data_IF_035522982571
#
_entry.id   IF_035522982571
#
_cell.length_a   1.000
_cell.length_b   1.000
_cell.length_c   1.000
_cell.angle_alpha   90.00
_cell.angle_beta   90.00
_cell.angle_gamma   90.00
#
_symmetry.space_group_name_H-M   'P 1'
#
loop_
_entity.id
_entity.type
_entity.pdbx_description
1 polymer ?
#
# COMPACT_ATOMS: atom_id res chain seq x y z
N UNK A 1 -8.52 7.55 3.80
CA UNK A 1 -9.68 6.62 4.73
C UNK A 1 -9.00 5.61 4.23
N UNK A 2 -9.05 4.89 5.45
CA UNK A 2 -8.73 3.33 5.54
C UNK A 2 -9.48 2.37 4.74
N UNK A 3 -9.60 1.33 4.14
CA UNK A 3 -10.44 0.54 3.85
C UNK A 3 -9.48 -0.86 4.54
N UNK A 4 -10.03 -1.57 5.52
CA UNK A 4 -9.27 -2.94 5.50
C UNK A 4 -9.52 -4.22 4.79
N UNK A 5 -9.04 -4.19 3.60
CA UNK A 5 -9.35 -5.29 2.76
C UNK A 5 -8.31 -4.93 1.61
N UNK A 6 -8.03 -5.74 0.76
CA UNK A 6 -6.76 -6.08 -0.60
C UNK A 6 -7.84 -5.29 -1.46
N UNK A 7 -7.71 -3.90 -2.59
CA UNK A 7 -8.48 -3.86 -3.26
C UNK A 7 -7.82 -3.80 -4.64
N UNK A 8 -8.57 -4.32 -5.82
CA UNK A 8 -7.87 -4.14 -6.66
C UNK A 8 -7.83 -2.66 -7.40
N UNK A 9 -6.76 -2.48 -8.18
CA UNK A 9 -6.70 -1.14 -8.80
C UNK A 9 -7.68 -0.13 -8.85
N UNK A 10 -8.71 -0.86 -10.06
CA UNK A 10 -10.34 -0.12 -10.06
C UNK A 10 -10.78 0.43 -9.37
N UNK A 11 -10.82 -0.67 -8.07
CA UNK A 11 -11.31 -0.37 -7.21
C UNK A 11 -11.14 0.93 -6.14
N UNK A 12 -9.78 0.90 -6.05
CA UNK A 12 -9.04 2.23 -5.53
C UNK A 12 -9.41 3.32 -6.33
N UNK A 13 -9.20 3.31 -7.29
CA UNK A 13 -9.32 4.57 -8.19
C UNK A 13 -10.67 4.66 -8.37
N UNK A 14 -12.12 4.24 -8.40
CA UNK A 14 -13.23 4.44 -8.39
C UNK A 14 -13.49 4.91 -6.61
N UNK A 15 -13.06 4.35 -5.74
CA UNK A 15 -13.71 4.57 -4.10
C UNK A 15 -12.67 6.03 -4.41
N UNK A 16 -11.61 6.32 -4.94
CA UNK A 16 -11.07 7.95 -4.90
C UNK A 16 -11.62 8.95 -5.17
N UNK A 17 -12.41 8.52 -6.70
CA UNK A 17 -13.13 9.35 -7.77
C UNK A 17 -14.09 10.04 -6.98
N UNK A 18 -14.76 9.08 -5.93
CA UNK A 18 -16.35 9.60 -5.59
C UNK A 18 -16.11 10.09 -4.19
N UNK A 19 -14.61 9.95 -3.44
CA UNK A 19 -14.92 10.05 -1.97
C UNK A 19 -14.03 11.49 -1.93
N UNK A 20 -12.79 11.55 -2.84
CA UNK A 20 -12.10 13.08 -3.01
C UNK A 20 -11.07 12.99 -1.83
N UNK A 21 -10.76 11.69 -1.56
CA UNK A 21 -10.13 11.99 -0.33
C UNK A 21 -8.61 10.92 -0.64
N UNK A 22 -7.64 10.57 0.16
CA UNK A 22 -6.58 9.29 -0.24
C UNK A 22 -7.20 8.30 0.63
N UNK A 23 -7.03 7.27 -0.02
CA UNK A 23 -7.79 5.93 0.00
C UNK A 23 -6.57 5.22 0.24
N UNK A 24 -6.04 4.34 1.21
CA UNK A 24 -5.48 3.31 1.68
C UNK A 24 -5.91 2.23 1.83
N UNK A 25 -5.70 1.00 0.93
CA UNK A 25 -5.98 -0.40 1.67
C UNK A 25 -4.89 -1.04 1.92
N UNK A 26 -5.12 -2.32 2.69
CA UNK A 26 -4.32 -3.22 3.40
C UNK A 26 -3.01 -3.28 2.99
N UNK A 27 -2.79 -3.23 1.40
CA UNK A 27 -1.55 -3.15 1.33
C UNK A 27 -0.89 -2.51 1.11
N UNK A 28 -0.90 -1.15 0.65
CA UNK A 28 -0.51 0.28 1.11
C UNK A 28 -0.20 0.45 2.44
N UNK A 29 -0.99 0.23 3.40
CA UNK A 29 -0.90 0.23 5.06
C UNK A 29 -0.05 -0.40 5.25
N UNK A 30 0.58 -1.84 4.91
CA UNK A 30 1.84 -2.84 5.44
C UNK A 30 2.77 -2.33 4.93
N UNK A 31 3.19 -1.93 2.94
CA UNK A 31 4.19 -1.25 2.73
C UNK A 31 4.69 -0.34 3.24
N UNK A 32 3.76 0.70 3.45
CA UNK A 32 4.60 1.96 4.84
C UNK A 32 4.67 1.56 6.04
N UNK A 33 4.30 0.56 6.57
CA UNK A 33 4.34 0.24 7.79
C UNK A 33 5.84 -0.55 7.88
N UNK A 34 6.36 -1.41 6.90
CA UNK A 34 7.47 -2.28 6.46
C UNK A 34 8.87 -1.47 6.11
N UNK A 35 8.51 -0.61 5.22
CA UNK A 35 9.26 0.71 4.67
C UNK A 35 9.70 1.47 6.51
N UNK A 36 8.61 1.82 7.02
CA UNK A 36 9.19 2.67 8.69
C UNK A 36 9.76 1.98 9.39
N UNK A 37 10.04 0.49 9.70
CA UNK A 37 10.80 -0.30 10.53
C UNK A 37 11.65 -1.31 9.29
N UNK A 38 12.15 -1.11 8.35
CA UNK A 38 13.08 -2.09 7.69
C UNK A 38 14.44 -1.66 8.22
N UNK A 39 14.86 -2.71 9.31
CA UNK A 39 15.94 -2.16 9.87
C UNK A 39 17.45 -2.69 9.29
N UNK A 40 17.08 -3.83 8.58
CA UNK A 40 18.15 -4.47 7.75
C UNK A 40 18.10 -4.27 6.54
N UNK A 41 19.33 -4.23 5.30
CA UNK A 41 19.44 -4.47 3.97
C UNK A 41 18.58 -5.31 2.99
N UNK A 42 18.27 -6.42 3.88
CA UNK A 42 17.61 -7.88 2.81
C UNK A 42 16.06 -7.23 3.56
N UNK A 43 15.61 -6.45 4.45
CA UNK A 43 14.28 -6.24 5.20
C UNK A 43 14.23 -4.86 3.50
N UNK A 44 14.78 -4.35 3.70
CA UNK A 44 14.65 -3.10 2.93
C UNK A 44 14.63 -3.13 1.83
N UNK A 45 15.43 -4.75 0.85
CA UNK A 45 15.09 -4.64 -0.25
C UNK A 45 14.39 -5.95 -0.42
N UNK A 46 13.44 -6.73 0.37
CA UNK A 46 12.27 -7.51 0.41
C UNK A 46 10.97 -6.05 0.41
N UNK A 47 11.01 -5.31 0.69
CA UNK A 47 9.80 -4.09 1.12
C UNK A 47 10.08 -3.38 -0.29
N UNK A 48 10.93 -2.80 -1.05
CA UNK A 48 11.39 -2.48 -2.34
C UNK A 48 10.70 -3.72 -3.62
N UNK A 49 11.13 -4.75 -3.36
CA UNK A 49 10.45 -6.20 -4.08
C UNK A 49 8.97 -5.79 -4.25
N UNK A 50 8.31 -5.76 -3.03
CA UNK A 50 6.93 -6.03 -2.86
C UNK A 50 6.21 -4.52 -3.25
N UNK A 51 6.94 -3.89 -3.42
CA UNK A 51 6.28 -2.27 -3.43
C UNK A 51 6.30 -2.14 -5.26
N UNK A 52 7.39 -3.03 -5.74
CA UNK A 52 7.43 -3.24 -7.28
C UNK A 52 6.30 -4.10 -7.82
N UNK A 53 5.71 -4.82 -7.10
CA UNK A 53 5.10 -5.52 -7.33
C UNK A 53 3.47 -5.46 -7.07
N UNK A 54 3.18 -4.11 -6.07
CA UNK A 54 1.86 -3.57 -6.00
C UNK A 54 1.83 -2.41 -6.59
N UNK A 55 2.72 -1.33 -7.61
CA UNK A 55 2.48 -0.34 -8.17
C UNK A 55 1.76 -1.36 -9.74
#
# INVERSE_FOLDING_TARGET
>A
MLVHATLLPRQLVNIHDVLTVEVWDRVRLLLELFTKHAASVEARTQVRIARLGAD
#
